data_IF_032505536417
#
_entry.id   IF_032505536417
#
_cell.length_a   1.000
_cell.length_b   1.000
_cell.length_c   1.000
_cell.angle_alpha   90.00
_cell.angle_beta   90.00
_cell.angle_gamma   90.00
#
_symmetry.space_group_name_H-M   'P 1'
#
loop_
_entity.id
_entity.type
_entity.pdbx_description
1 polymer ?
#
# COMPACT_ATOMS: atom_id res chain seq x y z
N UNK A 1 4.51 -5.78 -26.03
CA UNK A 1 6.12 -5.35 -26.37
C UNK A 1 6.69 -7.38 -26.10
N UNK A 2 6.66 -7.84 -25.08
CA UNK A 2 7.16 -8.55 -24.61
C UNK A 2 6.72 -10.17 -25.67
N UNK A 3 5.84 -10.13 -25.01
CA UNK A 3 4.55 -11.60 -26.21
C UNK A 3 5.50 -11.63 -27.75
N UNK A 4 5.60 -10.66 -27.67
CA UNK A 4 6.52 -10.73 -29.78
C UNK A 4 7.94 -11.04 -29.88
N UNK A 5 8.71 -11.41 -28.32
CA UNK A 5 9.94 -11.88 -27.99
C UNK A 5 9.83 -13.50 -28.42
N UNK A 6 10.89 -13.78 -29.24
CA UNK A 6 11.09 -15.21 -29.39
C UNK A 6 11.50 -15.98 -28.20
N UNK A 7 11.57 -16.91 -27.96
CA UNK A 7 11.56 -17.68 -27.07
C UNK A 7 12.86 -18.14 -26.13
N UNK A 8 13.05 -17.26 -25.43
CA UNK A 8 14.64 -16.94 -24.76
C UNK A 8 14.45 -16.61 -23.67
N UNK A 9 15.44 -17.30 -22.96
CA UNK A 9 15.90 -17.20 -21.51
C UNK A 9 15.70 -15.65 -21.09
N UNK A 10 15.80 -15.03 -21.80
CA UNK A 10 15.75 -13.24 -21.47
C UNK A 10 14.26 -12.82 -21.14
N UNK A 11 13.31 -13.01 -22.19
CA UNK A 11 11.84 -13.19 -22.35
C UNK A 11 11.38 -13.50 -21.19
N UNK A 12 11.55 -14.68 -20.38
CA UNK A 12 11.50 -15.32 -18.90
C UNK A 12 11.90 -14.03 -17.85
N UNK A 13 13.16 -14.02 -17.64
CA UNK A 13 13.59 -13.04 -16.75
C UNK A 13 12.87 -11.85 -16.98
N UNK A 14 12.31 -11.11 -18.21
CA UNK A 14 11.64 -9.94 -18.38
C UNK A 14 10.16 -10.17 -17.71
N UNK A 15 9.84 -11.56 -18.18
CA UNK A 15 7.93 -11.52 -17.48
C UNK A 15 7.97 -11.65 -16.25
N UNK A 16 9.36 -12.66 -15.80
CA UNK A 16 8.98 -12.35 -13.52
C UNK A 16 9.41 -11.12 -13.18
N UNK A 17 10.36 -10.10 -14.03
CA UNK A 17 10.07 -9.02 -13.72
C UNK A 17 8.60 -7.85 -13.23
N UNK A 18 8.07 -8.09 -14.37
CA UNK A 18 6.83 -7.40 -14.64
C UNK A 18 5.93 -7.75 -14.00
N UNK A 19 5.68 -9.31 -13.58
CA UNK A 19 5.00 -10.08 -12.87
C UNK A 19 5.03 -9.70 -11.14
N UNK A 20 6.51 -9.29 -10.85
CA UNK A 20 7.03 -9.32 -9.34
C UNK A 20 6.52 -7.74 -9.29
N UNK A 21 6.53 -6.63 -10.49
CA UNK A 21 6.17 -5.35 -10.61
C UNK A 21 4.68 -5.39 -10.11
N UNK A 22 4.13 -5.71 -11.20
CA UNK A 22 2.67 -5.79 -10.92
C UNK A 22 2.24 -6.96 -9.51
N UNK A 23 2.52 -7.20 -9.29
CA UNK A 23 2.10 -7.94 -8.11
C UNK A 23 2.52 -6.73 -7.00
N UNK A 24 3.69 -6.77 -6.60
CA UNK A 24 3.87 -5.43 -5.56
C UNK A 24 2.44 -4.29 -5.86
N UNK A 25 2.11 -4.05 -6.70
CA UNK A 25 1.41 -3.02 -7.66
C UNK A 25 0.00 -3.27 -6.57
N UNK A 26 -0.33 -4.57 -6.73
CA UNK A 26 -1.36 -4.73 -6.20
C UNK A 26 -1.46 -4.40 -4.28
N UNK A 27 -0.60 -5.13 -3.84
CA UNK A 27 -0.19 -5.14 -2.14
C UNK A 27 -0.31 -3.78 -1.93
N UNK A 28 0.90 -2.65 -2.97
CA UNK A 28 0.58 -1.12 -2.34
C UNK A 28 -0.44 -0.12 -2.59
N UNK A 29 -1.56 -1.36 -3.42
CA UNK A 29 -3.00 -0.17 -3.67
C UNK A 29 -3.69 -0.30 -2.74
N UNK A 30 -3.81 -1.29 -2.09
CA UNK A 30 -4.53 -1.61 -0.79
C UNK A 30 -4.06 -0.47 0.56
N UNK A 31 -3.18 -0.34 0.67
CA UNK A 31 -2.97 0.83 2.03
C UNK A 31 -2.86 2.16 1.49
N UNK A 32 -2.55 2.18 -0.15
CA UNK A 32 -2.91 3.62 -0.47
C UNK A 32 -4.44 4.00 -0.72
N UNK A 33 -5.39 2.96 -1.08
CA UNK A 33 -6.63 2.89 -1.01
C UNK A 33 -7.26 3.57 0.79
N UNK A 34 -7.19 2.72 1.65
CA UNK A 34 -7.59 3.06 2.96
C UNK A 34 -7.13 4.47 3.56
N UNK A 35 -5.63 4.88 2.70
CA UNK A 35 -5.52 6.28 3.40
C UNK A 35 -6.43 7.43 2.38
N UNK A 36 -6.26 7.10 0.67
CA UNK A 36 -7.11 8.22 0.02
C UNK A 36 -8.87 8.06 0.52
N UNK A 37 -9.35 7.22 1.10
CA UNK A 37 -10.71 6.90 1.30
C UNK A 37 -10.87 7.41 2.85
N UNK A 38 -10.47 6.32 3.70
CA UNK A 38 -11.18 6.52 5.15
C UNK A 38 -10.24 7.51 5.93
N UNK A 39 -8.84 7.89 5.15
CA UNK A 39 -8.20 9.23 5.81
C UNK A 39 -8.87 10.49 5.02
N UNK A 40 -9.27 10.50 3.66
CA UNK A 40 -9.55 11.64 2.99
C UNK A 40 -8.41 12.41 2.24
N UNK A 41 -6.91 11.64 2.21
CA UNK A 41 -6.24 12.02 1.71
C UNK A 41 -6.19 12.34 0.09
N UNK A 42 -6.67 13.52 -0.56
CA UNK A 42 -7.03 13.53 -1.70
C UNK A 42 -5.94 14.66 -2.48
N UNK A 43 -5.86 15.77 -1.48
CA UNK A 43 -5.10 16.83 -1.69
C UNK A 43 -4.13 17.12 -1.33
N UNK A 44 -2.67 17.09 -1.61
CA UNK A 44 -1.68 17.53 -0.63
C UNK A 44 -1.64 19.57 -0.33
N UNK A 45 -1.29 19.81 1.15
CA UNK A 45 -1.54 20.88 1.43
C UNK A 45 0.06 21.79 0.82
N UNK A 46 -0.48 23.34 0.35
CA UNK A 46 0.36 23.79 -0.03
C UNK A 46 1.24 24.57 1.53
N UNK A 47 1.97 23.47 1.80
CA UNK A 47 2.81 23.75 3.40
C UNK A 47 4.34 23.13 3.85
N UNK A 48 4.57 22.93 1.72
CA UNK A 48 6.04 22.75 1.84
C UNK A 48 6.47 20.70 1.88
N UNK A 49 7.43 20.46 1.11
CA UNK A 49 7.10 18.80 1.03
C UNK A 49 7.46 18.62 2.54
N UNK A 50 8.52 18.73 3.13
CA UNK A 50 8.64 18.11 4.63
C UNK A 50 7.74 17.57 4.89
N UNK A 51 6.55 18.91 5.23
CA UNK A 51 5.52 19.18 6.10
C UNK A 51 4.43 18.04 5.27
N UNK A 52 4.08 17.87 4.11
CA UNK A 52 3.74 17.06 3.52
C UNK A 52 4.04 15.40 3.45
N UNK A 53 5.46 14.93 3.22
CA UNK A 53 5.48 13.69 3.96
C UNK A 53 5.40 13.55 5.55
N UNK A 54 5.97 14.10 6.51
CA UNK A 54 5.58 14.06 7.82
C UNK A 54 3.87 13.69 8.01
N UNK A 55 3.27 14.32 7.16
CA UNK A 55 1.75 14.27 7.33
C UNK A 55 1.68 12.52 6.85
N UNK A 56 1.66 12.08 5.08
CA UNK A 56 2.06 11.28 4.62
C UNK A 56 2.33 9.56 5.74
N UNK A 57 3.47 10.13 6.06
CA UNK A 57 4.04 9.09 7.06
C UNK A 57 3.13 8.64 8.22
N UNK A 58 2.37 9.47 8.67
CA UNK A 58 1.89 9.54 10.43
C UNK A 58 0.28 8.90 9.59
N UNK A 59 0.21 9.27 8.47
CA UNK A 59 -1.51 8.58 7.97
C UNK A 59 -0.81 7.11 7.81
N UNK A 60 0.19 6.56 7.07
CA UNK A 60 0.68 5.46 6.48
C UNK A 60 0.49 4.47 8.69
N UNK A 61 1.47 5.14 9.37
CA UNK A 61 1.32 4.72 10.62
C UNK A 61 0.08 3.69 11.21
N UNK A 62 -1.25 5.56 11.09
CA UNK A 62 -2.58 4.63 11.31
C UNK A 62 -3.14 4.18 10.62
N UNK A 63 -2.58 4.08 9.58
CA UNK A 63 -3.53 2.94 8.23
C UNK A 63 -3.65 1.88 8.79
N UNK A 64 -1.63 1.57 9.17
CA UNK A 64 -1.75 -0.01 9.65
C UNK A 64 -2.23 -0.14 11.28
N UNK A 65 -2.31 0.73 11.99
CA UNK A 65 -2.87 0.39 13.14
C UNK A 65 -4.40 -0.07 12.96
N UNK A 66 -5.47 0.82 12.14
CA UNK A 66 -6.41 0.52 11.80
C UNK A 66 -6.54 -0.64 10.96
N UNK A 67 -5.84 -1.37 10.65
CA UNK A 67 -5.67 -2.77 9.79
C UNK A 67 -5.13 -3.83 10.78
N UNK A 68 -4.57 -3.42 12.16
CA UNK A 68 -4.54 -4.49 13.06
C UNK A 68 -5.49 -4.46 14.11
N UNK A 69 -6.13 -3.33 14.25
CA UNK A 69 -7.48 -2.79 15.09
C UNK A 69 -8.47 -4.26 14.62
N UNK A 70 -8.50 -4.10 13.14
CA UNK A 70 -9.43 -5.28 12.77
C UNK A 70 -9.27 -6.08 12.58
N UNK A 71 -7.77 -7.03 12.89
CA UNK A 71 -7.65 -8.28 13.08
C UNK A 71 -7.47 -8.31 14.82
N UNK A 72 -8.03 -7.62 15.34
CA UNK A 72 -8.06 -7.65 17.33
C UNK A 72 -9.17 -7.73 17.20
N UNK A 73 -10.16 -7.43 16.24
CA UNK A 73 -12.15 -7.56 16.65
C UNK A 73 -11.72 -9.33 17.07
N UNK A 74 -10.68 -10.24 17.10
CA UNK A 74 -11.52 -11.21 17.71
C UNK A 74 -10.85 -11.74 19.19
N UNK A 75 -9.99 -10.27 19.70
CA UNK A 75 -8.65 -10.66 20.91
C UNK A 75 -8.83 -9.56 21.78
N UNK A 76 -10.58 -9.02 22.25
CA UNK A 76 -10.60 -8.58 23.14
C UNK A 76 -12.13 -8.65 23.72
N UNK A 77 -12.26 -10.31 24.54
CA UNK A 77 -12.96 -10.12 25.25
C UNK A 77 -12.49 -10.28 27.17
N UNK A 78 -11.70 -9.05 27.12
CA UNK A 78 -10.96 -8.71 28.65
C UNK A 78 -11.62 -7.40 29.23
N UNK A 79 -12.41 -7.88 29.93
CA UNK A 79 -13.41 -6.95 31.00
C UNK A 79 -12.73 -5.33 31.25
N UNK A 80 -13.53 -5.25 31.06
CA UNK A 80 -13.60 -3.01 32.18
C UNK A 80 -14.37 -3.73 33.55
N UNK A 81 -14.11 -4.53 34.32
CA UNK A 81 -14.54 -3.98 35.87
C UNK A 81 -13.28 -5.05 36.39
#
# INVERSE_FOLDING_TARGET
AIKKLEDSPMKTLLLVIEKTKASIRAKVEHPFHVIKNLFGYRKVRYKGLAKNQAQLFTLFALGNLVLAGRCQGCVDGVSVS
#
